data_IF_508908712527
#
_entry.id   IF_508908712527
#
_cell.length_a   1.000
_cell.length_b   1.000
_cell.length_c   1.000
_cell.angle_alpha   90.00
_cell.angle_beta   90.00
_cell.angle_gamma   90.00
#
_symmetry.space_group_name_H-M   'P 1'
#
loop_
_entity.id
_entity.type
_entity.pdbx_description
1 polymer ?
#
# COMPACT_ATOMS: atom_id res chain seq x y z
N UNK A 1 45.19 17.16 -69.73
CA UNK A 1 45.37 16.31 -70.83
C UNK A 1 44.94 15.06 -70.24
N UNK A 2 44.24 14.58 -71.81
CA UNK A 2 43.91 12.91 -72.14
C UNK A 2 42.41 12.49 -70.85
N UNK A 3 41.05 12.60 -71.46
CA UNK A 3 40.65 11.84 -72.56
C UNK A 3 40.50 9.98 -72.48
N UNK A 4 39.54 9.75 -72.03
CA UNK A 4 38.92 8.67 -72.60
C UNK A 4 37.83 8.33 -71.78
N UNK A 5 36.46 8.43 -72.24
CA UNK A 5 35.54 7.57 -73.52
C UNK A 5 35.44 6.00 -73.05
N UNK A 6 33.50 6.06 -72.08
CA UNK A 6 32.87 5.27 -72.73
C UNK A 6 32.96 3.96 -72.60
N UNK A 7 31.85 3.57 -72.07
CA UNK A 7 31.14 2.84 -73.01
C UNK A 7 29.44 2.33 -72.25
N UNK A 8 28.22 2.72 -72.64
CA UNK A 8 26.84 2.63 -72.51
C UNK A 8 27.11 0.74 -72.95
N UNK A 9 26.25 0.10 -71.76
CA UNK A 9 25.63 -1.13 -71.84
C UNK A 9 24.29 -1.25 -71.26
N UNK A 10 22.92 -1.32 -71.90
CA UNK A 10 21.36 -1.46 -71.47
C UNK A 10 21.33 -2.81 -71.20
N UNK A 11 20.95 -2.99 -70.09
CA UNK A 11 20.15 -3.84 -69.50
C UNK A 11 18.90 -4.38 -69.24
N UNK A 12 18.20 -4.69 -69.74
CA UNK A 12 16.42 -4.75 -69.99
C UNK A 12 15.64 -4.98 -68.19
N UNK A 13 15.08 -4.26 -68.02
CA UNK A 13 14.09 -4.17 -66.98
C UNK A 13 13.30 -5.49 -67.24
N UNK A 14 13.16 -6.63 -66.64
CA UNK A 14 12.09 -7.05 -66.43
C UNK A 14 11.58 -7.43 -65.32
N UNK A 15 10.26 -6.26 -65.15
CA UNK A 15 9.10 -6.28 -64.51
C UNK A 15 8.54 -7.60 -63.73
N UNK A 16 8.70 -8.27 -62.48
CA UNK A 16 8.19 -9.27 -62.05
C UNK A 16 6.83 -8.29 -61.39
N UNK A 17 5.84 -8.87 -61.78
CA UNK A 17 4.73 -8.49 -60.61
C UNK A 17 4.56 -9.26 -58.66
N UNK A 18 4.88 -7.72 -58.16
CA UNK A 18 4.50 -8.05 -57.01
C UNK A 18 3.10 -8.72 -56.54
N UNK A 19 3.08 -9.96 -56.07
CA UNK A 19 1.98 -10.32 -55.40
C UNK A 19 2.15 -10.00 -54.13
N UNK A 20 0.98 -9.12 -54.01
CA UNK A 20 0.21 -8.60 -52.66
C UNK A 20 0.25 -9.83 -52.16
N UNK A 21 0.57 -10.62 -50.82
CA UNK A 21 0.03 -10.94 -49.84
C UNK A 21 -0.60 -9.91 -48.99
N UNK A 22 -2.21 -11.02 -48.67
CA UNK A 22 -2.45 -10.21 -47.51
C UNK A 22 -1.49 -10.31 -46.42
N UNK A 23 -1.69 -9.15 -45.69
CA UNK A 23 -0.92 -9.41 -44.03
C UNK A 23 -2.10 -10.12 -42.69
N UNK A 24 -2.31 -11.33 -43.11
CA UNK A 24 -2.25 -11.46 -42.08
C UNK A 24 -1.98 -10.93 -40.71
N UNK A 25 -3.05 -9.92 -40.29
CA UNK A 25 -2.87 -9.22 -38.83
C UNK A 25 -3.00 -10.47 -37.90
N UNK A 26 -2.56 -11.30 -37.55
CA UNK A 26 -2.70 -12.22 -36.22
C UNK A 26 -3.54 -11.40 -35.36
N UNK A 27 -4.28 -11.91 -35.46
CA UNK A 27 -5.42 -12.06 -34.54
C UNK A 27 -5.54 -12.80 -33.02
N UNK A 28 -4.10 -12.27 -31.76
CA UNK A 28 -3.65 -13.05 -31.16
C UNK A 28 -4.04 -12.00 -30.03
N UNK A 29 -4.99 -11.12 -29.60
CA UNK A 29 -5.69 -10.56 -28.65
C UNK A 29 -6.85 -10.86 -28.47
N UNK A 30 -7.17 -11.91 -28.67
CA UNK A 30 -8.40 -12.93 -27.80
C UNK A 30 -8.03 -12.62 -26.48
N UNK A 31 -8.75 -11.14 -26.22
CA UNK A 31 -8.64 -11.18 -24.30
C UNK A 31 -9.63 -12.46 -23.78
N UNK A 32 -8.85 -12.85 -23.22
CA UNK A 32 -9.60 -14.30 -22.16
C UNK A 32 -10.27 -13.43 -21.19
N UNK A 33 -11.65 -13.54 -22.04
CA UNK A 33 -12.76 -13.17 -20.73
C UNK A 33 -12.65 -13.29 -19.42
N UNK A 34 -11.61 -13.73 -18.53
CA UNK A 34 -11.32 -13.49 -17.39
C UNK A 34 -11.39 -12.55 -16.53
N UNK A 35 -12.34 -12.54 -15.47
CA UNK A 35 -12.77 -11.38 -14.17
C UNK A 35 -11.67 -10.78 -14.04
N UNK A 36 -11.38 -9.61 -14.04
CA UNK A 36 -10.02 -8.93 -13.62
C UNK A 36 -9.81 -9.16 -12.28
N UNK A 37 -8.00 -9.69 -11.85
CA UNK A 37 -7.53 -9.99 -10.44
C UNK A 37 -8.16 -9.35 -9.90
N UNK A 38 -8.72 -9.79 -8.44
CA UNK A 38 -8.82 -8.99 -6.94
C UNK A 38 -7.80 -8.19 -6.68
N UNK A 39 -7.54 -7.45 -6.24
CA UNK A 39 -6.50 -6.48 -5.75
C UNK A 39 -6.46 -6.05 -4.36
N UNK A 40 -5.51 -6.15 -3.76
CA UNK A 40 -5.26 -5.33 -2.60
C UNK A 40 -4.65 -4.30 -3.09
N UNK A 41 -5.34 -2.85 -2.29
CA UNK A 41 -4.58 -1.59 -2.19
C UNK A 41 -3.96 -1.03 -0.90
N UNK A 42 -2.71 -0.96 -0.63
CA UNK A 42 -2.47 -0.33 0.56
C UNK A 42 -2.37 1.31 0.55
N UNK A 43 -2.80 2.17 1.72
CA UNK A 43 -2.25 3.00 1.54
C UNK A 43 -1.72 3.60 3.16
N UNK A 44 -0.86 4.98 3.04
CA UNK A 44 -1.15 5.29 4.58
C UNK A 44 0.85 5.35 4.81
N UNK A 45 1.36 5.23 5.68
CA UNK A 45 2.82 4.97 6.15
C UNK A 45 3.14 3.90 6.33
N UNK A 46 4.60 3.85 7.18
CA UNK A 46 5.22 2.77 7.32
C UNK A 46 4.75 1.36 7.94
N UNK A 47 3.79 1.88 8.43
CA UNK A 47 3.09 0.86 9.48
C UNK A 47 2.63 -0.22 8.43
N UNK A 48 2.51 0.29 7.13
CA UNK A 48 2.25 -0.82 5.73
C UNK A 48 3.56 -0.40 4.68
N UNK A 49 4.33 0.15 5.41
CA UNK A 49 5.47 0.65 3.88
C UNK A 49 6.48 0.25 5.12
N UNK A 50 6.78 -0.59 5.88
CA UNK A 50 7.78 -1.38 6.72
C UNK A 50 9.12 -2.08 6.43
N UNK A 51 9.13 -2.35 4.39
CA UNK A 51 10.01 -3.31 3.94
C UNK A 51 10.95 -2.76 4.21
N UNK A 52 11.52 -1.27 4.68
CA UNK A 52 13.34 -1.24 4.67
C UNK A 52 13.67 -1.34 5.80
N UNK A 53 12.76 -1.96 6.84
CA UNK A 53 13.52 -1.75 8.10
C UNK A 53 13.59 -3.62 8.43
N UNK A 54 13.27 -4.22 7.76
CA UNK A 54 13.73 -5.33 7.92
C UNK A 54 14.96 -6.05 6.92
N UNK A 55 15.95 -7.35 7.23
CA UNK A 55 16.38 -7.86 5.79
C UNK A 55 16.02 -8.34 4.67
N UNK A 56 14.94 -8.73 4.93
CA UNK A 56 13.82 -9.15 3.83
C UNK A 56 13.30 -8.42 2.56
N UNK A 57 13.36 -7.22 3.06
CA UNK A 57 12.10 -6.12 2.45
C UNK A 57 10.97 -6.67 2.49
N UNK A 58 10.41 -7.10 3.17
CA UNK A 58 9.17 -7.29 3.44
C UNK A 58 8.04 -6.32 4.40
N UNK A 59 7.19 -6.07 3.62
CA UNK A 59 5.90 -5.59 4.82
C UNK A 59 4.33 -6.04 4.48
N UNK A 60 3.60 -5.40 5.88
CA UNK A 60 2.11 -6.31 5.72
C UNK A 60 1.57 -6.80 4.33
N UNK A 61 1.51 -5.75 2.86
CA UNK A 61 0.55 -6.23 1.99
C UNK A 61 1.02 -7.29 1.08
N UNK A 62 2.50 -7.39 1.12
CA UNK A 62 3.30 -8.58 0.40
C UNK A 62 2.88 -10.49 1.03
N UNK A 63 3.12 -9.81 2.84
CA UNK A 63 2.46 -10.95 3.44
C UNK A 63 1.09 -11.92 3.37
N UNK A 64 0.26 -10.57 2.86
CA UNK A 64 -0.74 -10.87 2.98
C UNK A 64 -1.34 -11.34 1.88
N UNK A 65 -0.86 -10.87 0.66
CA UNK A 65 -0.91 -11.02 -0.74
C UNK A 65 -0.10 -12.84 -0.84
N UNK A 66 0.93 -13.11 -0.58
CA UNK A 66 1.96 -14.50 -0.58
C UNK A 66 2.31 -14.05 0.69
N UNK A 67 2.10 -15.55 1.49
CA UNK A 67 3.02 -16.13 2.65
C UNK A 67 4.52 -15.71 2.46
N UNK A 68 5.45 -15.95 3.22
CA UNK A 68 6.63 -16.78 3.08
C UNK A 68 6.43 -17.92 3.93
N UNK A 69 6.12 -19.16 3.83
CA UNK A 69 6.34 -19.72 4.46
C UNK A 69 7.24 -20.51 5.05
N UNK A 70 8.92 -20.27 4.97
CA UNK A 70 10.25 -20.15 5.74
C UNK A 70 10.01 -19.59 6.49
N UNK A 71 9.47 -18.04 6.52
CA UNK A 71 9.53 -17.04 7.81
C UNK A 71 8.68 -17.51 8.61
N UNK A 72 7.21 -17.71 8.38
CA UNK A 72 5.94 -17.81 8.54
C UNK A 72 5.30 -18.75 8.43
N UNK A 73 5.59 -20.02 8.59
CA UNK A 73 4.90 -21.77 8.62
C UNK A 73 3.48 -21.42 9.19
N UNK A 74 3.38 -20.52 10.32
CA UNK A 74 1.82 -20.28 10.92
C UNK A 74 0.55 -19.86 10.13
N UNK A 75 1.03 -19.36 9.06
CA UNK A 75 0.30 -18.23 7.83
C UNK A 75 0.73 -19.41 6.62
N UNK A 76 0.80 -20.54 6.65
CA UNK A 76 0.62 -21.58 5.11
C UNK A 76 -0.43 -21.55 4.63
N UNK A 77 -0.49 -21.33 3.39
CA UNK A 77 -2.26 -21.50 2.82
C UNK A 77 -3.55 -20.30 3.61
N UNK A 78 -2.52 -19.30 4.21
CA UNK A 78 -3.88 -18.46 4.74
C UNK A 78 -4.06 -17.01 4.10
N UNK A 79 -3.14 -17.10 2.91
CA UNK A 79 -2.62 -15.85 1.88
C UNK A 79 -3.31 -15.57 1.32
N UNK A 80 -3.82 -14.46 0.42
CA UNK A 80 -4.91 -13.94 -0.37
C UNK A 80 -4.65 -15.08 -1.94
N UNK A 81 -3.70 -15.61 -2.18
CA UNK A 81 -3.17 -16.10 -3.35
C UNK A 81 -3.57 -17.74 -3.12
N UNK A 82 -3.88 -18.11 -1.81
CA UNK A 82 -4.29 -19.40 -1.27
C UNK A 82 -6.05 -19.47 -2.13
N UNK A 83 -6.52 -18.25 -1.90
CA UNK A 83 -7.99 -18.32 -2.42
C UNK A 83 -8.32 -17.87 -3.66
N UNK A 84 -6.91 -17.50 -5.01
CA UNK A 84 -7.48 -17.29 -5.96
C UNK A 84 -6.29 -15.96 -6.61
N UNK A 85 -6.23 -15.88 -7.97
CA UNK A 85 -5.54 -14.68 -8.52
C UNK A 85 -5.42 -13.59 -7.47
N UNK A 86 -4.85 -12.79 -7.00
CA UNK A 86 -4.70 -11.43 -6.48
C UNK A 86 -3.55 -10.58 -6.80
N UNK A 87 -3.35 -9.60 -6.90
CA UNK A 87 -2.45 -8.19 -7.25
C UNK A 87 -2.84 -7.46 -6.07
N UNK A 88 -1.49 -6.86 -5.99
CA UNK A 88 -1.02 -5.96 -5.02
C UNK A 88 -0.62 -4.47 -5.45
N UNK A 89 -1.70 -3.17 -4.79
CA UNK A 89 -1.28 -2.09 -5.47
C UNK A 89 -0.86 -1.42 -4.27
N UNK A 90 0.32 -1.25 -3.79
CA UNK A 90 0.96 -0.52 -2.95
C UNK A 90 1.33 0.39 -3.24
N UNK A 91 0.60 1.83 -2.46
CA UNK A 91 1.07 2.95 -2.39
C UNK A 91 1.06 3.79 -0.77
N UNK A 92 1.14 2.85 -0.11
CA UNK A 92 1.61 3.47 1.42
C UNK A 92 2.99 4.08 1.62
N UNK A 93 3.31 5.23 2.36
CA UNK A 93 5.16 5.32 2.01
C UNK A 93 5.60 6.28 3.47
N UNK A 94 6.44 5.43 3.46
CA UNK A 94 7.29 5.61 4.84
C UNK A 94 7.08 7.01 5.03
N UNK A 95 6.67 7.80 6.28
CA UNK A 95 6.78 8.87 7.10
C UNK A 95 5.56 9.36 6.37
N UNK A 96 4.45 8.95 5.72
CA UNK A 96 3.30 9.52 5.13
C UNK A 96 2.61 10.38 6.37
N UNK A 97 1.77 11.41 6.74
CA UNK A 97 0.94 11.90 7.28
C UNK A 97 -0.10 12.06 6.22
N UNK A 98 -1.53 12.52 7.29
CA UNK A 98 -2.81 12.81 6.29
C UNK A 98 -2.65 13.35 5.10
N UNK A 99 -1.80 14.46 5.05
CA UNK A 99 -1.86 15.50 3.85
C UNK A 99 -1.12 14.51 2.85
N UNK A 100 -0.79 13.93 2.80
CA UNK A 100 0.19 13.24 1.75
C UNK A 100 -0.79 11.93 0.95
N UNK A 101 -1.89 11.74 1.64
CA UNK A 101 -2.88 11.15 0.94
C UNK A 101 -3.42 11.07 -0.30
N UNK A 102 -3.78 12.48 -0.32
CA UNK A 102 -3.86 13.14 -1.55
C UNK A 102 -2.63 12.69 -3.09
N UNK A 103 -1.76 12.07 -2.18
CA UNK A 103 -0.89 12.20 -3.29
C UNK A 103 -0.53 10.47 -3.84
N UNK A 104 -0.62 9.90 -3.19
CA UNK A 104 -0.95 8.47 -2.75
C UNK A 104 -1.75 7.72 -3.77
N UNK A 105 -3.42 8.68 -4.23
CA UNK A 105 -4.20 8.09 -5.34
C UNK A 105 -3.95 9.03 -6.47
N UNK A 106 -2.70 9.74 -6.90
CA UNK A 106 -2.51 9.89 -8.36
C UNK A 106 -2.40 9.12 -8.93
N UNK A 107 -3.05 9.20 -10.53
CA UNK A 107 -3.12 8.17 -10.98
C UNK A 107 -3.48 6.84 -10.92
N UNK A 108 -3.91 6.44 -9.54
CA UNK A 108 -4.41 5.24 -9.52
C UNK A 108 -5.83 4.91 -10.15
N UNK A 109 -5.18 3.39 -10.63
CA UNK A 109 -6.65 3.04 -11.95
C UNK A 109 -6.78 1.70 -10.88
N UNK A 110 -8.50 1.38 -10.82
CA UNK A 110 -9.15 0.92 -10.68
C UNK A 110 -9.83 -0.09 -11.08
N UNK A 111 -9.39 -1.20 -11.61
CA UNK A 111 -10.24 -2.63 -12.59
C UNK A 111 -10.39 -3.68 -12.06
N UNK A 112 -11.83 -3.80 -11.51
CA UNK A 112 -12.43 -4.98 -10.94
C UNK A 112 -12.53 -4.84 -9.44
N UNK A 113 -12.92 -6.14 -8.82
CA UNK A 113 -12.86 -5.96 -7.45
C UNK A 113 -11.96 -6.22 -6.37
N UNK A 114 -11.82 -5.62 -5.42
CA UNK A 114 -10.48 -5.65 -4.05
C UNK A 114 -10.76 -4.72 -3.13
N UNK A 115 -9.73 -4.39 -2.25
CA UNK A 115 -10.23 -3.91 -0.89
C UNK A 115 -8.87 -3.29 -0.60
N UNK A 116 -9.33 -1.69 0.23
CA UNK A 116 -8.02 -0.86 0.55
C UNK A 116 -7.75 -0.89 2.01
N UNK A 117 -6.53 -1.09 2.12
CA UNK A 117 -5.58 -0.75 3.40
C UNK A 117 -5.31 0.34 3.73
N UNK A 118 -5.57 0.85 5.36
CA UNK A 118 -5.26 2.26 5.52
C UNK A 118 -4.83 2.33 6.48
N UNK A 119 -3.44 2.60 7.17
CA UNK A 119 -2.78 3.08 8.08
C UNK A 119 -2.25 5.06 8.24
N UNK A 120 -2.64 5.75 9.20
CA UNK A 120 -2.64 6.82 9.35
C UNK A 120 -2.62 7.84 10.01
N UNK A 121 -1.57 8.49 10.74
CA UNK A 121 -1.91 9.27 12.19
C UNK A 121 -0.76 9.50 12.80
N UNK A 122 -0.11 8.24 12.58
CA UNK A 122 1.22 7.77 13.40
C UNK A 122 2.19 8.99 13.19
N UNK A 123 2.47 9.25 12.17
CA UNK A 123 3.66 11.08 11.78
C UNK A 123 2.72 12.27 12.25
N UNK A 124 1.54 12.17 12.18
CA UNK A 124 0.71 13.56 12.47
C UNK A 124 0.98 13.69 13.86
N UNK A 125 0.53 12.45 14.79
CA UNK A 125 1.54 12.83 16.29
C UNK A 125 2.55 13.02 16.57
N UNK A 126 3.45 12.61 15.72
CA UNK A 126 4.65 12.80 16.04
C UNK A 126 4.96 14.14 15.64
N UNK A 127 4.16 14.71 14.49
CA UNK A 127 4.42 16.18 14.10
C UNK A 127 3.94 17.10 14.37
N UNK A 128 3.15 16.93 15.85
CA UNK A 128 2.11 17.76 16.79
C UNK A 128 1.39 17.23 17.24
N UNK A 129 0.48 16.40 16.96
CA UNK A 129 -0.70 16.06 16.75
C UNK A 129 -0.92 15.37 18.77
N UNK A 130 0.17 14.81 18.91
CA UNK A 130 0.79 14.21 20.45
C UNK A 130 0.43 15.49 21.32
N UNK A 131 0.28 16.58 21.02
CA UNK A 131 0.22 18.19 21.68
C UNK A 131 -0.98 18.71 21.86
N UNK A 132 -1.49 18.45 20.57
CA UNK A 132 -2.75 19.44 19.76
C UNK A 132 -3.86 19.44 20.97
N UNK A 133 -4.68 20.82 21.11
CA UNK A 133 -5.12 20.94 21.69
C UNK A 133 -7.36 20.60 21.66
N UNK A 134 -7.08 20.65 19.91
CA UNK A 134 -7.81 20.62 19.00
C UNK A 134 -8.34 21.10 17.74
N UNK A 135 -7.21 22.18 17.27
CA UNK A 135 -7.62 22.64 15.79
C UNK A 135 -6.88 21.68 14.69
N UNK A 136 -5.38 21.06 15.26
CA UNK A 136 -4.81 19.95 14.37
C UNK A 136 -5.54 18.84 14.07
N UNK A 137 -6.70 18.24 15.19
CA UNK A 137 -7.33 17.45 15.10
C UNK A 137 -8.57 17.12 14.07
N UNK A 138 -8.98 18.67 13.98
CA UNK A 138 -9.82 18.75 13.60
C UNK A 138 -9.65 18.77 12.11
N UNK A 139 -8.07 19.53 11.61
CA UNK A 139 -7.66 19.41 10.43
C UNK A 139 -7.59 17.76 10.02
N UNK A 140 -6.96 17.29 10.87
CA UNK A 140 -6.62 15.42 10.66
C UNK A 140 -7.96 14.92 10.25
N UNK A 141 -9.00 15.07 11.02
CA UNK A 141 -10.68 14.46 10.74
C UNK A 141 -10.81 15.13 8.96
N UNK A 142 -10.52 16.40 9.26
CA UNK A 142 -11.27 16.81 7.61
C UNK A 142 -10.29 16.42 6.44
N UNK A 143 -9.42 16.07 6.52
CA UNK A 143 -8.54 15.67 5.58
C UNK A 143 -8.76 14.23 5.37
N UNK A 144 -8.70 13.56 6.55
CA UNK A 144 -8.59 11.94 6.44
C UNK A 144 -10.45 11.64 5.49
N UNK A 145 -11.55 12.57 5.68
CA UNK A 145 -12.77 12.38 5.08
C UNK A 145 -12.51 12.70 4.33
N UNK A 146 -12.03 13.93 3.51
CA UNK A 146 -11.91 14.63 1.95
C UNK A 146 -10.99 13.19 1.20
N UNK A 147 -9.91 12.54 1.72
CA UNK A 147 -9.62 11.50 1.32
C UNK A 147 -10.14 9.99 1.27
N UNK A 148 -10.88 9.76 2.24
CA UNK A 148 -11.62 8.82 2.28
C UNK A 148 -13.04 8.78 1.13
N UNK A 149 -13.66 10.09 1.08
CA UNK A 149 -15.00 10.33 0.19
C UNK A 149 -14.16 10.34 -1.48
N UNK A 150 -13.22 10.60 -1.74
CA UNK A 150 -12.56 10.75 -2.68
C UNK A 150 -12.26 9.10 -3.35
N UNK A 151 -11.13 8.45 -2.55
CA UNK A 151 -10.96 7.28 -2.70
C UNK A 151 -11.84 6.04 -3.59
N UNK A 152 -11.84 5.56 -4.56
CA UNK A 152 -13.31 4.93 -5.01
C UNK A 152 -13.32 3.48 -4.94
N UNK A 153 -12.30 2.79 -4.06
CA UNK A 153 -11.79 1.53 -3.36
C UNK A 153 -12.91 1.50 -2.07
N UNK A 154 -13.80 0.28 -2.06
CA UNK A 154 -14.63 0.00 -0.89
C UNK A 154 -14.46 -1.83 -1.07
N UNK A 155 -14.36 -2.12 0.19
CA UNK A 155 -14.57 -1.59 1.71
C UNK A 155 -13.13 -0.76 1.94
N UNK A 156 -12.89 -0.15 2.83
CA UNK A 156 -11.67 0.33 3.17
C UNK A 156 -11.70 -0.17 4.81
N UNK A 157 -10.43 -0.77 4.95
CA UNK A 157 -9.84 -1.28 6.31
C UNK A 157 -8.53 -0.29 6.72
N UNK A 158 -9.32 0.09 7.93
CA UNK A 158 -8.92 1.15 8.73
C UNK A 158 -7.91 0.93 9.70
N UNK A 159 -6.40 0.59 9.94
CA UNK A 159 -5.61 0.07 11.29
C UNK A 159 -5.86 1.39 12.18
N UNK A 160 -6.05 1.08 13.13
CA UNK A 160 -5.36 2.02 14.40
C UNK A 160 -4.09 2.53 14.71
N UNK A 161 -3.73 3.41 14.91
CA UNK A 161 -1.97 3.94 15.40
C UNK A 161 -2.16 3.47 17.25
N UNK A 162 -0.64 2.44 17.09
CA UNK A 162 -0.60 1.70 18.24
C UNK A 162 0.24 2.65 18.91
N UNK A 163 0.52 1.79 20.40
CA UNK A 163 1.49 2.71 21.55
C UNK A 163 2.55 1.71 21.44
N UNK A 164 4.04 2.55 21.01
CA UNK A 164 5.21 1.57 21.08
C UNK A 164 5.94 1.87 22.19
N UNK A 165 5.10 1.95 23.41
CA UNK A 165 5.49 1.96 24.55
C UNK A 165 5.24 1.40 25.64
N UNK A 166 3.94 0.73 24.71
CA UNK A 166 2.91 -0.90 25.72
C UNK A 166 2.38 -0.25 26.48
N UNK A 167 1.85 1.17 26.84
CA UNK A 167 1.04 1.69 28.04
C UNK A 167 2.11 2.09 29.05
N UNK A 168 3.11 2.09 28.80
CA UNK A 168 4.17 2.36 30.38
C UNK A 168 5.33 3.94 29.56
N UNK A 169 4.54 4.63 30.62
CA UNK A 169 4.96 6.04 30.78
C UNK A 169 6.33 6.07 30.72
N UNK A 170 7.41 5.43 31.34
CA UNK A 170 8.49 5.68 31.71
C UNK A 170 9.69 5.05 30.14
N UNK A 171 8.43 4.49 29.00
CA UNK A 171 9.32 4.21 27.91
C UNK A 171 8.48 6.04 26.67
N UNK A 172 7.93 6.95 27.24
CA UNK A 172 7.52 7.63 26.28
C UNK A 172 8.94 8.45 25.61
N UNK A 173 8.89 8.77 24.79
CA UNK A 173 9.95 9.09 24.07
C UNK A 173 10.06 10.75 22.88
N UNK A 174 8.24 11.17 23.61
CA UNK A 174 7.91 12.24 23.04
C UNK A 174 8.15 13.19 24.11
N UNK A 175 8.60 14.70 23.81
CA UNK A 175 8.76 15.83 24.76
C UNK A 175 7.57 16.37 25.01
N UNK A 176 6.85 15.49 25.56
CA UNK A 176 4.86 15.64 25.68
C UNK A 176 4.58 14.84 26.72
N UNK A 177 3.74 15.62 28.00
CA UNK A 177 3.30 14.53 29.13
C UNK A 177 2.86 13.47 28.39
N UNK A 178 2.97 12.09 29.01
CA UNK A 178 2.38 10.71 28.55
C UNK A 178 1.14 11.31 28.62
N UNK A 179 0.10 11.43 29.67
CA UNK A 179 -1.56 11.34 29.75
C UNK A 179 -1.81 12.00 28.87
N UNK A 180 -1.36 12.96 28.21
CA UNK A 180 -1.99 14.23 26.71
C UNK A 180 -1.50 13.56 25.43
N UNK A 181 -0.72 12.85 25.70
CA UNK A 181 0.32 11.98 24.75
C UNK A 181 -0.96 10.81 24.05
N UNK A 182 -1.27 10.05 25.15
CA UNK A 182 -1.91 8.99 25.35
C UNK A 182 -3.74 9.16 24.63
N UNK A 183 -3.59 10.71 25.16
CA UNK A 183 -5.21 11.17 25.33
C UNK A 183 -5.75 11.43 23.64
N UNK A 184 -4.14 12.24 23.25
CA UNK A 184 -4.95 12.44 21.53
C UNK A 184 -4.08 10.80 20.92
N UNK A 185 -3.84 10.37 21.21
CA UNK A 185 -3.45 8.80 20.07
C UNK A 185 -5.01 8.16 20.46
N UNK A 186 -5.59 8.26 21.90
CA UNK A 186 -6.94 7.95 21.70
C UNK A 186 -8.08 8.88 20.55
N UNK A 187 -7.88 9.99 20.91
CA UNK A 187 -8.87 10.63 19.54
C UNK A 187 -8.63 10.38 18.29
N UNK A 188 -7.31 10.44 17.60
CA UNK A 188 -6.55 9.70 16.31
C UNK A 188 -7.41 8.64 16.35
N UNK A 189 -7.39 7.56 17.52
CA UNK A 189 -7.77 6.36 17.21
C UNK A 189 -9.37 6.25 17.21
N UNK A 190 -10.10 7.01 17.49
CA UNK A 190 -11.05 7.05 17.76
C UNK A 190 -12.17 8.19 16.25
N UNK A 191 -11.50 8.77 15.59
CA UNK A 191 -11.96 9.32 14.36
C UNK A 191 -11.33 8.18 13.66
N UNK A 192 -10.57 7.32 13.45
CA UNK A 192 -10.46 5.98 12.30
C UNK A 192 -11.47 5.21 12.63
N UNK A 193 -11.77 4.82 14.07
CA UNK A 193 -13.04 4.22 14.41
C UNK A 193 -14.49 4.32 14.08
N UNK A 194 -14.23 5.88 13.80
CA UNK A 194 -16.02 6.46 12.87
C UNK A 194 -15.61 6.54 11.94
N UNK A 195 -14.28 6.52 10.91
CA UNK A 195 -14.62 6.72 9.67
C UNK A 195 -14.50 5.02 8.84
N UNK A 196 -13.94 4.60 9.66
CA UNK A 196 -14.30 2.51 9.56
C UNK A 196 -15.49 1.87 9.85
N UNK A 197 -16.71 2.44 10.91
CA UNK A 197 -17.72 2.32 10.71
C UNK A 197 -18.50 2.71 9.45
N UNK A 198 -18.00 4.04 8.69
CA UNK A 198 -18.79 4.50 7.18
C UNK A 198 -18.39 4.01 6.29
N UNK A 199 -16.89 3.87 6.23
CA UNK A 199 -16.12 3.01 4.80
C UNK A 199 -16.09 1.49 4.80
N UNK A 200 -15.79 0.87 5.68
CA UNK A 200 -15.41 -0.70 5.88
C UNK A 200 -15.44 -1.12 6.98
N UNK A 201 -13.99 -1.26 7.88
CA UNK A 201 -13.68 -2.00 9.04
C UNK A 201 -12.55 -1.69 10.19
N UNK A 202 -12.70 -1.57 10.93
CA UNK A 202 -11.57 -1.45 11.86
C UNK A 202 -10.58 -2.38 12.38
N UNK A 203 -8.99 -2.73 11.22
CA UNK A 203 -7.97 -3.46 11.81
C UNK A 203 -7.63 -2.61 13.07
N UNK A 204 -7.70 -3.47 14.29
CA UNK A 204 -7.40 -2.42 16.07
C UNK A 204 -5.95 -3.13 16.09
N UNK A 205 -4.95 -2.11 14.91
CA UNK A 205 -3.68 -2.41 15.73
C UNK A 205 -2.71 -2.19 17.10
N UNK A 206 -4.10 -1.26 17.54
CA UNK A 206 -3.65 -0.58 19.24
C UNK A 206 -3.53 -1.61 20.20
N UNK A 207 -5.05 -2.21 20.18
CA UNK A 207 -5.21 -3.31 20.99
C UNK A 207 -4.33 -4.38 20.88
N UNK A 208 -3.96 -4.59 19.89
CA UNK A 208 -3.26 -5.87 19.63
C UNK A 208 -1.63 -5.99 19.87
N UNK A 209 -1.21 -4.67 19.46
CA UNK A 209 -0.06 -3.77 20.06
C UNK A 209 0.45 -4.30 21.29
N UNK A 210 -0.62 -3.50 22.06
CA UNK A 210 -0.73 -3.45 23.19
C UNK A 210 -0.12 -4.90 24.08
N UNK A 211 -0.28 -5.88 23.49
CA UNK A 211 -0.58 -7.15 24.12
C UNK A 211 0.67 -7.54 23.46
N UNK A 212 1.45 -6.83 22.87
CA UNK A 212 2.88 -7.62 21.99
C UNK A 212 3.70 -7.46 22.76
N UNK A 213 4.98 -7.45 21.94
CA UNK A 213 6.48 -7.68 22.26
C UNK A 213 7.09 -6.68 21.89
N UNK A 214 8.41 -6.17 22.72
CA UNK A 214 9.53 -4.93 21.98
C UNK A 214 10.01 -5.15 20.77
N UNK A 215 10.19 -6.98 20.38
CA UNK A 215 10.90 -7.07 19.64
C UNK A 215 9.42 -6.76 17.69
N UNK A 216 8.21 -6.80 18.20
CA UNK A 216 7.70 -6.50 17.00
C UNK A 216 8.53 -5.14 16.29
N UNK A 217 8.72 -3.98 17.14
CA UNK A 217 9.57 -3.03 16.74
C UNK A 217 10.71 -2.94 16.18
N UNK A 218 11.64 -1.78 15.41
CA UNK A 218 12.78 -1.64 15.25
C UNK A 218 12.86 0.70 14.97
N UNK A 219 13.65 0.35 15.30
CA UNK A 219 13.53 2.03 15.80
C UNK A 219 12.30 3.14 16.40
N UNK A 220 12.46 2.25 17.40
CA UNK A 220 11.75 3.09 18.82
C UNK A 220 9.91 2.20 17.94
N UNK A 221 9.70 2.63 16.91
CA UNK A 221 8.32 2.77 16.40
C UNK A 221 8.18 2.15 15.02
N UNK A 222 9.07 1.60 14.29
CA UNK A 222 8.72 0.88 13.02
C UNK A 222 8.03 -0.70 13.54
N UNK A 223 7.53 -1.07 12.52
CA UNK A 223 7.21 -2.66 12.38
C UNK A 223 9.12 -3.19 12.17
N UNK A 224 9.35 -4.02 12.74
CA UNK A 224 10.16 -5.17 12.75
C UNK A 224 9.38 -6.18 11.30
N UNK A 225 10.44 -7.13 10.91
CA UNK A 225 9.91 -8.43 10.27
C UNK A 225 8.73 -8.79 11.00
N UNK A 226 8.80 -8.79 12.32
CA UNK A 226 7.96 -9.87 12.99
C UNK A 226 6.62 -8.80 13.37
N UNK A 227 6.73 -7.48 13.60
CA UNK A 227 5.99 -6.36 13.64
C UNK A 227 4.95 -6.12 12.00
N UNK A 228 5.83 -6.54 11.16
CA UNK A 228 5.70 -6.71 9.78
C UNK A 228 4.21 -8.38 9.85
N UNK A 229 4.48 -8.97 9.99
CA UNK A 229 3.43 -10.25 10.14
C UNK A 229 2.33 -10.03 11.41
N UNK A 230 2.55 -9.02 11.97
CA UNK A 230 1.71 -9.10 13.19
C UNK A 230 0.42 -8.09 12.98
N UNK A 231 1.26 -6.84 12.32
CA UNK A 231 0.25 -6.49 11.30
C UNK A 231 -0.38 -7.02 10.43
N UNK A 232 -0.71 -7.92 9.39
CA UNK A 232 -1.23 -8.48 8.65
C UNK A 232 -1.89 -9.84 9.45
N UNK A 233 -1.10 -9.86 10.81
CA UNK A 233 -2.26 -10.53 11.51
C UNK A 233 -3.67 -10.10 11.76
N UNK A 234 -3.98 -9.03 11.98
CA UNK A 234 -4.79 -8.30 12.59
C UNK A 234 -5.97 -7.75 10.80
N UNK A 235 -5.56 -7.94 10.01
CA UNK A 235 -5.67 -7.05 8.88
C UNK A 235 -6.54 -8.52 8.44
N UNK A 236 -5.65 -9.50 8.28
CA UNK A 236 -6.40 -11.13 7.64
C UNK A 236 -7.55 -11.15 7.76
N UNK A 237 -7.74 -11.53 8.95
CA UNK A 237 -9.15 -12.16 9.18
C UNK A 237 -10.18 -11.04 8.78
N UNK A 238 -10.12 -9.38 8.40
CA UNK A 238 -11.10 -8.71 7.66
C UNK A 238 -11.35 -8.67 6.39
N UNK A 239 -10.57 -9.46 5.88
CA UNK A 239 -10.53 -9.48 4.47
C UNK A 239 -10.76 -11.03 3.77
#
# INVERSE_FOLDING_TARGET
MRLSIARRRWLAMLAAPLIAMPSTRSRADAATGGNPPWTLFTFGDSILDCGRYNAHGVHPGQLLVRNDDALFPEFKGRDLQARGPVRLEHRAVDGATVDDLAAQVRGLRTSGPGVALLTIGGNDLLRGLARDSGAGMRRFETALDRFLTALPIRPVLLGTVYDPTFGDDTRNFLDVAPAIVRANLRRVNDILGTFAQRDGRLADLHAHFLRGDPSWFTRTIEPSLIGASEVRRVFLPLI
#
